data_IF_183109664963
#
_entry.id   IF_183109664963
#
_cell.length_a   1.000
_cell.length_b   1.000
_cell.length_c   1.000
_cell.angle_alpha   90.00
_cell.angle_beta   90.00
_cell.angle_gamma   90.00
#
_symmetry.space_group_name_H-M   'P 1'
#
loop_
_entity.id
_entity.type
_entity.pdbx_description
1 polymer ?
#
# COMPACT_ATOMS: atom_id res chain seq x y z
N UNK A 1 31.83 -73.92 24.27
CA UNK A 1 31.47 -73.04 25.21
C UNK A 1 31.90 -71.53 23.95
N UNK A 2 30.92 -70.48 24.23
CA UNK A 2 31.20 -69.24 23.53
C UNK A 2 31.63 -69.17 21.87
N UNK A 3 30.77 -67.51 21.50
CA UNK A 3 30.34 -67.54 19.98
C UNK A 3 30.68 -66.09 19.77
N UNK A 4 30.26 -65.63 18.71
CA UNK A 4 30.11 -64.34 18.34
C UNK A 4 31.32 -63.46 17.42
N UNK A 5 31.08 -63.28 16.30
CA UNK A 5 30.55 -62.40 14.93
C UNK A 5 31.44 -61.31 15.70
N UNK A 6 31.69 -60.79 14.23
CA UNK A 6 31.98 -59.01 13.55
C UNK A 6 32.08 -59.02 12.28
N UNK A 7 30.79 -58.95 12.04
CA UNK A 7 30.25 -57.78 10.81
C UNK A 7 30.50 -56.83 10.68
N UNK A 8 31.48 -55.88 10.43
CA UNK A 8 31.35 -54.39 10.59
C UNK A 8 30.42 -53.88 9.51
N UNK A 9 29.51 -53.19 9.71
CA UNK A 9 28.33 -52.78 8.76
C UNK A 9 29.05 -51.36 8.52
N UNK A 10 29.43 -50.44 7.94
CA UNK A 10 29.53 -48.92 7.31
C UNK A 10 28.35 -48.79 7.37
N UNK A 11 27.58 -47.82 7.97
CA UNK A 11 26.68 -47.25 7.27
C UNK A 11 26.77 -45.83 7.14
N UNK A 12 27.17 -45.37 5.21
CA UNK A 12 27.72 -43.98 4.88
C UNK A 12 26.54 -43.58 4.73
N UNK A 13 25.98 -42.01 6.11
CA UNK A 13 24.66 -41.21 6.10
C UNK A 13 25.38 -40.16 5.15
N UNK A 14 24.73 -39.77 3.63
CA UNK A 14 24.24 -39.63 2.82
C UNK A 14 23.40 -38.24 3.11
N UNK A 15 24.17 -37.36 3.47
CA UNK A 15 23.08 -36.10 3.72
C UNK A 15 22.70 -35.33 2.93
N UNK A 16 21.66 -35.30 2.31
CA UNK A 16 21.07 -34.89 0.71
C UNK A 16 20.84 -33.24 1.27
N UNK A 17 21.99 -32.55 0.65
CA UNK A 17 21.95 -30.91 0.81
C UNK A 17 20.56 -30.23 0.07
N UNK A 18 19.22 -30.50 0.87
CA UNK A 18 18.58 -29.81 -0.21
C UNK A 18 18.64 -28.30 -0.21
N UNK A 19 19.05 -28.06 -1.15
CA UNK A 19 19.07 -26.55 -1.68
C UNK A 19 17.93 -26.23 -2.10
N UNK A 20 17.02 -25.46 -0.50
CA UNK A 20 16.14 -25.27 -0.63
C UNK A 20 15.51 -23.79 -1.86
N UNK A 21 15.06 -23.85 -2.97
CA UNK A 21 14.63 -22.95 -3.39
C UNK A 21 13.71 -21.87 -2.53
N UNK A 22 14.52 -20.96 -2.38
CA UNK A 22 13.47 -19.73 -1.57
C UNK A 22 12.60 -19.32 -2.50
N UNK A 23 10.99 -19.59 -2.34
CA UNK A 23 10.06 -19.65 -2.90
C UNK A 23 9.85 -18.01 -2.27
N UNK A 24 10.34 -16.90 -3.21
CA UNK A 24 9.76 -15.79 -3.19
C UNK A 24 8.49 -15.72 -2.53
N UNK A 25 8.11 -14.95 -1.85
CA UNK A 25 6.76 -14.86 -1.78
C UNK A 25 6.13 -13.50 -2.22
N UNK A 26 4.92 -13.71 -2.51
CA UNK A 26 4.53 -12.55 -2.96
C UNK A 26 3.00 -11.91 -2.80
N UNK A 27 3.12 -10.72 -2.23
CA UNK A 27 2.42 -10.18 -1.55
C UNK A 27 0.61 -9.95 -2.11
N UNK A 28 -0.67 -10.18 -2.39
CA UNK A 28 -1.68 -9.87 -3.34
C UNK A 28 -2.09 -8.43 -2.55
N UNK A 29 -2.39 -7.58 -3.06
CA UNK A 29 -3.03 -6.29 -2.65
C UNK A 29 -4.02 -6.24 -3.54
N UNK A 30 -5.33 -5.45 -2.98
CA UNK A 30 -6.89 -4.90 -2.78
C UNK A 30 -6.79 -3.75 -2.70
N UNK A 31 -6.86 -2.53 -3.66
CA UNK A 31 -7.27 -1.06 -3.48
C UNK A 31 -8.78 -1.19 -3.59
N UNK A 32 -9.75 -1.07 -2.53
CA UNK A 32 -11.35 -1.19 -2.36
C UNK A 32 -11.68 0.45 -3.15
N UNK A 33 -11.02 1.33 -2.12
CA UNK A 33 -11.85 2.33 -1.81
C UNK A 33 -10.27 3.76 -1.61
N UNK A 34 -11.02 4.89 -2.15
CA UNK A 34 -9.98 5.99 -2.56
C UNK A 34 -10.96 7.38 -2.31
N UNK A 35 -10.54 8.28 -1.26
CA UNK A 35 -11.44 9.55 -1.02
C UNK A 35 -9.91 10.44 -1.21
N UNK A 36 -10.48 11.61 -1.71
CA UNK A 36 -9.87 12.68 -2.08
C UNK A 36 -10.64 14.26 -1.66
N UNK A 37 -10.25 14.24 -0.89
CA UNK A 37 -10.38 15.70 0.07
C UNK A 37 -9.38 16.69 -0.43
N UNK A 38 -9.91 17.34 -1.36
CA UNK A 38 -9.35 19.18 -1.47
C UNK A 38 -9.58 19.80 -0.81
N UNK A 39 -9.15 20.69 -0.02
CA UNK A 39 -9.73 21.97 0.65
C UNK A 39 -9.50 23.12 -0.21
N UNK A 40 -10.40 23.83 -0.75
CA UNK A 40 -10.63 25.38 -0.67
C UNK A 40 -10.82 26.51 -0.39
N UNK A 41 -10.84 26.19 1.28
CA UNK A 41 -10.77 26.96 1.95
C UNK A 41 -9.68 26.55 3.43
N UNK A 42 -8.98 27.48 3.78
CA UNK A 42 -8.40 26.99 4.60
C UNK A 42 -9.12 27.59 6.07
N UNK A 43 -8.37 27.34 7.08
CA UNK A 43 -8.31 27.30 8.54
C UNK A 43 -8.14 29.08 8.76
N UNK A 44 -7.42 29.67 8.01
CA UNK A 44 -7.27 31.11 7.86
C UNK A 44 -8.52 32.19 7.30
N UNK A 45 -9.29 31.37 6.93
CA UNK A 45 -10.88 31.77 6.38
C UNK A 45 -10.54 32.29 4.77
N UNK A 46 -9.57 31.82 4.23
CA UNK A 46 -9.13 32.63 2.83
C UNK A 46 -9.52 31.36 1.90
N UNK A 47 -10.09 31.36 1.42
CA UNK A 47 -10.04 30.68 -0.43
C UNK A 47 -9.14 30.43 -1.02
N UNK A 48 -8.69 29.27 -1.98
CA UNK A 48 -8.05 29.46 -2.72
C UNK A 48 -8.47 28.51 -3.63
N UNK A 49 -7.41 28.05 -4.79
CA UNK A 49 -7.67 27.43 -6.13
C UNK A 49 -9.17 26.59 -5.74
N UNK A 50 -10.16 26.86 -6.75
CA UNK A 50 -11.27 25.82 -6.45
C UNK A 50 -10.48 24.32 -7.15
N UNK A 51 -11.14 23.60 -6.45
CA UNK A 51 -10.41 22.16 -6.68
C UNK A 51 -11.41 21.06 -7.24
N UNK A 52 -11.52 20.20 -8.45
CA UNK A 52 -12.35 19.27 -8.62
C UNK A 52 -11.17 18.02 -8.78
N UNK A 53 -11.93 16.41 -8.17
CA UNK A 53 -11.11 15.74 -7.89
C UNK A 53 -11.97 14.06 -8.82
N UNK A 54 -11.90 13.08 -9.44
CA UNK A 54 -12.58 12.32 -10.00
C UNK A 54 -11.29 10.98 -9.82
N UNK A 55 -11.59 10.01 -8.66
CA UNK A 55 -11.29 8.48 -8.42
C UNK A 55 -11.49 8.27 -10.39
N UNK A 56 -10.57 7.22 -10.26
CA UNK A 56 -10.51 6.10 -11.12
C UNK A 56 -10.60 4.74 -10.82
N UNK A 57 -11.61 4.44 -11.80
CA UNK A 57 -11.20 2.20 -11.57
C UNK A 57 -10.97 1.78 -10.72
N UNK A 58 -11.61 1.26 -9.41
CA UNK A 58 -11.69 0.68 -8.20
C UNK A 58 -12.79 -0.16 -8.56
N UNK A 59 -12.08 -1.19 -7.96
CA UNK A 59 -10.88 -1.94 -7.39
C UNK A 59 -9.99 -2.09 -7.92
N UNK A 60 -8.45 -1.72 -7.31
CA UNK A 60 -7.71 -2.35 -7.90
C UNK A 60 -6.75 -2.92 -7.07
N UNK A 61 -6.48 -4.19 -8.03
CA UNK A 61 -5.95 -5.62 -7.49
C UNK A 61 -4.26 -5.85 -8.51
N UNK A 62 -3.73 -6.61 -7.44
CA UNK A 62 -2.39 -6.80 -8.14
C UNK A 62 -1.15 -7.89 -6.99
N UNK A 63 -0.71 -8.67 -7.68
CA UNK A 63 0.46 -9.20 -6.55
C UNK A 63 1.76 -8.60 -7.25
N UNK A 64 2.31 -8.21 -5.65
CA UNK A 64 3.89 -7.64 -5.76
C UNK A 64 4.74 -8.57 -5.48
N UNK A 65 5.65 -8.64 -5.47
CA UNK A 65 6.86 -9.31 -5.04
C UNK A 65 7.74 -8.20 -4.33
N UNK A 66 8.50 -8.54 -2.89
CA UNK A 66 9.15 -7.74 -2.92
C UNK A 66 10.24 -6.89 -3.39
N UNK A 67 10.74 -5.73 -3.05
CA UNK A 67 10.37 -4.30 -4.18
C UNK A 67 10.42 -3.95 -5.15
N UNK A 68 9.14 -4.70 -5.66
CA UNK A 68 8.53 -4.28 -6.83
C UNK A 68 7.43 -3.10 -6.58
N UNK A 69 7.51 -2.48 -7.41
CA UNK A 69 6.59 -1.00 -7.33
C UNK A 69 5.80 -1.05 -8.51
N UNK A 70 4.40 -1.41 -8.19
CA UNK A 70 3.25 -0.42 -9.22
C UNK A 70 2.85 0.12 -9.67
N UNK A 71 2.50 1.02 -10.43
CA UNK A 71 2.52 2.48 -11.34
C UNK A 71 0.82 2.38 -11.94
N UNK A 72 -0.12 3.30 -11.49
CA UNK A 72 -1.61 3.35 -11.77
C UNK A 72 -2.00 4.65 -11.84
N UNK A 73 -2.91 4.43 -12.50
CA UNK A 73 -3.69 6.34 -12.55
C UNK A 73 -4.49 6.19 -11.54
N UNK A 74 -4.57 7.39 -10.27
CA UNK A 74 -5.87 6.96 -9.37
C UNK A 74 -6.35 7.60 -8.90
N UNK A 75 -6.18 9.38 -9.49
CA UNK A 75 -7.67 10.23 -9.99
C UNK A 75 -7.39 11.33 -10.93
N UNK A 76 -8.18 11.93 -11.14
CA UNK A 76 -7.93 12.78 -12.53
C UNK A 76 -8.17 14.80 -11.27
N UNK A 77 -7.37 15.47 -11.87
CA UNK A 77 -7.66 16.27 -11.09
C UNK A 77 -7.74 17.76 -12.07
N UNK A 78 -8.31 18.45 -11.50
CA UNK A 78 -9.04 19.85 -12.57
C UNK A 78 -9.08 21.16 -11.15
N UNK A 79 -9.37 22.24 -12.31
CA UNK A 79 -9.85 23.49 -11.49
C UNK A 79 -11.32 23.88 -12.36
N UNK A 80 -12.20 24.21 -12.06
CA UNK A 80 -13.50 24.92 -12.83
C UNK A 80 -13.58 26.54 -13.26
N UNK A 81 -12.06 26.86 -12.72
CA UNK A 81 -11.95 28.50 -12.67
C UNK A 81 -11.64 28.64 -14.05
N UNK A 82 -11.48 29.76 -14.82
CA UNK A 82 -11.10 30.30 -15.74
C UNK A 82 -10.14 31.24 -15.70
N UNK A 83 -9.22 31.69 -14.67
CA UNK A 83 -7.90 32.06 -14.34
C UNK A 83 -7.35 32.08 -12.95
N UNK A 84 -6.13 31.65 -12.88
CA UNK A 84 -5.91 31.85 -11.22
C UNK A 84 -5.96 33.50 -11.42
N UNK A 85 -6.52 33.78 -10.02
CA UNK A 85 -7.28 35.27 -9.52
C UNK A 85 -5.45 35.61 -7.98
N UNK A 86 -4.81 36.70 -8.88
CA UNK A 86 -4.14 36.90 -7.71
C UNK A 86 -4.75 38.18 -6.75
N UNK A 87 -5.93 38.84 -7.03
CA UNK A 87 -6.87 39.75 -6.26
C UNK A 87 -8.21 39.12 -5.47
N UNK A 88 -8.05 38.54 -4.31
CA UNK A 88 -9.38 38.72 -3.59
C UNK A 88 -10.27 40.16 -4.07
N UNK A 89 -11.54 40.37 -4.26
CA UNK A 89 -12.16 41.42 -4.46
C UNK A 89 -11.77 41.99 -3.38
N UNK A 90 -11.81 43.12 -3.18
CA UNK A 90 -11.99 44.78 -2.34
C UNK A 90 -10.93 44.76 -0.80
N UNK A 91 -10.67 43.67 -0.41
CA UNK A 91 -9.83 42.97 1.13
C UNK A 91 -9.02 42.16 1.50
N UNK A 92 -8.57 41.42 0.10
CA UNK A 92 -7.84 40.39 0.64
C UNK A 92 -6.81 39.29 -0.55
N UNK A 93 -5.50 38.75 0.41
CA UNK A 93 -4.31 39.20 -0.68
C UNK A 93 -4.50 37.79 -1.49
N UNK A 94 -4.73 37.55 -2.32
CA UNK A 94 -3.55 36.13 -2.98
C UNK A 94 -4.52 34.96 -3.02
N UNK A 95 -5.78 34.82 -3.14
CA UNK A 95 -6.19 33.51 -2.76
C UNK A 95 -5.82 31.94 -3.56
N UNK A 96 -6.32 32.27 -4.80
CA UNK A 96 -5.90 30.88 -5.58
C UNK A 96 -4.58 30.64 -5.68
N UNK A 97 -3.57 31.38 -4.94
CA UNK A 97 -1.78 31.23 -5.11
C UNK A 97 -1.61 30.39 -4.19
N UNK A 98 -2.27 30.91 -3.39
CA UNK A 98 -2.14 30.24 -1.84
C UNK A 98 -2.14 28.65 -1.58
N UNK A 99 -1.35 27.88 -1.07
CA UNK A 99 -1.64 26.22 -0.69
C UNK A 99 -2.40 25.81 0.23
N UNK A 100 -3.49 25.19 -0.72
CA UNK A 100 -4.37 24.44 0.12
C UNK A 100 -4.36 22.61 0.40
N UNK A 101 -4.54 22.48 1.47
CA UNK A 101 -4.18 21.24 1.97
C UNK A 101 -4.95 19.98 0.68
N UNK A 102 -4.32 18.76 0.26
CA UNK A 102 -5.02 17.79 -0.17
C UNK A 102 -4.67 16.26 0.31
N UNK A 103 -5.31 15.62 0.83
CA UNK A 103 -5.52 14.59 1.55
C UNK A 103 -6.10 13.48 0.46
N UNK A 104 -5.10 12.31 0.60
CA UNK A 104 -5.85 11.15 -0.14
C UNK A 104 -5.80 9.83 0.87
N UNK A 105 -7.41 9.23 0.96
CA UNK A 105 -7.22 8.35 1.60
C UNK A 105 -7.41 7.15 0.96
N UNK A 106 -6.21 6.45 1.54
CA UNK A 106 -6.70 5.30 0.73
C UNK A 106 -7.05 3.63 1.83
N UNK A 107 -8.01 3.03 1.05
CA UNK A 107 -9.01 1.84 1.90
C UNK A 107 -8.26 0.53 0.85
N UNK A 108 -7.60 -0.59 1.53
CA UNK A 108 -7.26 -2.03 1.43
C UNK A 108 -8.15 -3.00 1.93
N UNK A 109 -8.54 -3.57 1.09
CA UNK A 109 -8.84 -4.80 1.55
C UNK A 109 -8.36 -6.19 1.70
N UNK A 110 -7.06 -5.92 1.07
CA UNK A 110 -5.97 -6.55 1.01
C UNK A 110 -4.84 -6.36 1.14
N UNK A 111 -3.52 -6.25 2.21
CA UNK A 111 -4.15 -6.86 3.47
C UNK A 111 -4.93 -5.66 3.50
N UNK A 112 -5.67 -6.16 5.07
CA UNK A 112 -7.26 -4.56 5.36
C UNK A 112 -6.39 -3.74 6.00
N UNK A 113 -5.64 -2.70 5.55
CA UNK A 113 -5.39 -1.51 6.19
C UNK A 113 -5.66 -0.03 5.66
N UNK A 114 -6.27 0.68 5.99
CA UNK A 114 -5.62 1.93 5.53
C UNK A 114 -5.01 3.15 5.25
N UNK A 115 -4.84 4.20 4.81
CA UNK A 115 -3.33 5.11 4.43
C UNK A 115 -4.04 6.56 4.09
N UNK A 116 -2.80 7.40 4.61
CA UNK A 116 -2.99 8.85 4.13
C UNK A 116 -1.77 9.52 3.74
N UNK A 117 -1.98 10.09 2.35
CA UNK A 117 -1.46 10.37 1.59
C UNK A 117 -1.29 12.11 1.62
N UNK A 118 -0.73 12.74 2.35
CA UNK A 118 -0.65 14.37 2.37
C UNK A 118 -0.46 15.32 1.45
N UNK A 119 -0.96 16.59 0.85
CA UNK A 119 -0.04 17.33 -0.15
C UNK A 119 -0.82 18.59 -0.04
N UNK A 120 -0.31 19.33 -1.23
CA UNK A 120 -0.97 20.31 -1.45
C UNK A 120 -1.76 20.58 -2.53
N UNK A 121 -2.33 21.49 -3.28
CA UNK A 121 -2.40 22.05 -4.17
C UNK A 121 -2.24 23.65 -4.50
N UNK A 122 -2.10 24.49 -5.13
CA UNK A 122 -1.85 25.94 -5.92
C UNK A 122 -2.25 26.10 -7.11
N UNK A 123 -2.86 27.69 -7.10
CA UNK A 123 -2.89 28.21 -8.71
C UNK A 123 -1.52 28.79 -8.95
N UNK A 124 -1.29 28.71 -10.13
CA UNK A 124 0.15 29.63 -10.41
C UNK A 124 -0.69 30.68 -11.89
N UNK A 125 -0.07 32.00 -11.43
CA UNK A 125 -0.15 32.85 -12.37
C UNK A 125 0.38 33.02 -13.72
N UNK A 126 1.60 32.11 -13.92
CA UNK A 126 2.33 31.84 -14.86
C UNK A 126 2.36 30.95 -15.25
N UNK A 127 2.13 29.79 -15.80
CA UNK A 127 1.38 29.79 -17.18
C UNK A 127 -0.37 29.63 -17.14
N UNK A 128 -1.09 30.50 -15.58
CA UNK A 128 -2.33 30.31 -15.36
C UNK A 128 -2.74 28.59 -14.95
N UNK A 129 -2.24 27.82 -14.28
CA UNK A 129 -2.62 26.43 -14.46
C UNK A 129 -2.68 26.25 -12.83
N UNK A 130 -3.50 25.08 -12.14
CA UNK A 130 -3.17 24.50 -11.02
C UNK A 130 -2.17 23.45 -10.87
N UNK A 131 -1.42 23.17 -9.95
CA UNK A 131 0.10 22.38 -9.23
C UNK A 131 -0.71 21.10 -8.37
N UNK A 132 -0.47 20.41 -7.81
CA UNK A 132 -0.77 19.68 -7.15
C UNK A 132 0.44 18.71 -6.64
N UNK A 133 0.95 18.96 -5.08
CA UNK A 133 2.45 18.61 -4.61
C UNK A 133 1.87 17.53 -3.84
N UNK A 134 2.85 16.44 -3.84
CA UNK A 134 2.75 15.55 -2.42
C UNK A 134 3.75 15.56 -1.36
N UNK A 135 3.82 15.09 -0.33
CA UNK A 135 4.65 15.20 0.43
C UNK A 135 5.54 14.32 0.12
N UNK A 136 6.48 13.53 1.18
CA UNK A 136 7.42 12.42 0.78
C UNK A 136 6.41 11.06 1.13
N UNK A 137 7.06 10.22 0.37
CA UNK A 137 6.36 8.59 0.67
C UNK A 137 5.97 8.31 2.04
N UNK A 138 4.86 7.66 2.16
CA UNK A 138 4.56 6.70 3.10
C UNK A 138 4.93 5.64 3.31
N UNK A 139 4.91 5.12 4.71
CA UNK A 139 5.33 3.85 5.12
C UNK A 139 3.40 3.17 5.55
N UNK A 140 3.25 1.97 5.42
CA UNK A 140 1.94 1.53 5.37
C UNK A 140 2.20 -0.28 6.05
N UNK A 141 2.68 -0.63 7.76
CA UNK A 141 2.62 -1.63 8.08
C UNK A 141 1.42 -2.27 8.19
N UNK A 142 1.86 -3.79 6.96
CA UNK A 142 0.27 -4.90 7.47
C UNK A 142 0.91 -5.99 8.34
N UNK A 143 0.34 -7.09 8.35
CA UNK A 143 0.14 -8.68 9.11
C UNK A 143 1.82 -9.13 9.32
N UNK A 144 2.28 -8.80 10.22
CA UNK A 144 3.80 -9.92 10.63
C UNK A 144 4.49 -9.21 10.00
N UNK A 145 5.10 -7.85 9.95
CA UNK A 145 6.07 -7.20 9.50
C UNK A 145 6.01 -7.08 8.27
N UNK A 146 5.06 -6.90 7.32
CA UNK A 146 4.49 -6.77 5.78
C UNK A 146 4.55 -5.03 5.88
N UNK A 147 5.66 -5.11 4.79
CA UNK A 147 5.65 -3.10 4.81
C UNK A 147 5.26 -2.96 3.18
N UNK A 148 4.21 -2.31 3.10
CA UNK A 148 4.50 -0.86 1.74
C UNK A 148 4.49 0.02 1.75
N UNK A 149 5.55 0.67 0.67
CA UNK A 149 5.20 2.60 1.00
C UNK A 149 4.26 2.73 -0.76
N UNK A 150 3.18 3.71 -0.21
CA UNK A 150 2.91 4.30 -0.76
C UNK A 150 3.33 5.89 -1.47
N UNK A 151 3.57 6.33 -2.39
CA UNK A 151 4.19 7.42 -3.25
C UNK A 151 3.13 8.03 -4.38
N UNK A 152 2.69 9.38 -4.01
CA UNK A 152 2.11 9.99 -5.04
C UNK A 152 2.84 10.92 -5.98
N UNK A 153 2.44 10.64 -7.28
CA UNK A 153 3.05 11.85 -8.18
C UNK A 153 2.67 12.89 -8.22
N UNK A 154 3.54 14.04 -8.22
CA UNK A 154 2.88 15.38 -8.17
C UNK A 154 2.75 15.47 -10.00
N UNK A 155 1.53 16.24 -10.05
CA UNK A 155 0.70 16.83 -11.33
C UNK A 155 0.64 18.03 -11.57
N UNK A 156 0.32 18.21 -12.92
CA UNK A 156 0.00 19.88 -13.39
C UNK A 156 -1.39 19.54 -14.14
N UNK A 157 -2.45 20.47 -13.65
CA UNK A 157 -3.54 20.80 -14.32
C UNK A 157 -3.77 22.11 -14.99
N UNK A 158 -4.85 21.77 -15.99
CA UNK A 158 -5.18 23.23 -16.15
C UNK A 158 -6.74 23.61 -15.61
N UNK A 159 -6.55 24.94 -16.22
CA UNK A 159 -8.28 25.59 -15.85
C UNK A 159 -9.35 25.72 -16.68
N UNK A 160 -10.41 25.72 -15.85
CA UNK A 160 -11.30 25.93 -17.59
C UNK A 160 -11.50 26.75 -18.77
N UNK A 161 -11.29 26.76 -19.49
CA UNK A 161 -10.90 27.27 -21.12
C UNK A 161 -12.04 28.35 -21.04
N UNK A 162 -12.29 29.77 -21.47
CA UNK A 162 -13.57 30.56 -21.49
C UNK A 162 -14.36 30.17 -22.58
N UNK A 163 -13.42 30.14 -23.89
CA UNK A 163 -13.87 29.95 -24.97
C UNK A 163 -14.30 28.65 -25.38
N UNK A 164 -13.88 27.39 -25.18
CA UNK A 164 -14.66 26.30 -25.11
C UNK A 164 -14.83 25.57 -24.11
N UNK A 165 -15.16 25.94 -22.94
CA UNK A 165 -15.79 25.20 -21.89
C UNK A 165 -14.70 24.16 -21.32
N UNK A 166 -13.44 23.95 -22.25
CA UNK A 166 -12.90 22.50 -22.30
C UNK A 166 -11.72 22.56 -20.91
N UNK A 167 -11.47 21.59 -20.08
CA UNK A 167 -10.93 21.66 -18.97
C UNK A 167 -9.79 20.64 -19.19
N UNK A 168 -8.36 21.27 -19.03
CA UNK A 168 -7.06 19.98 -19.09
C UNK A 168 -7.06 19.41 -18.02
N UNK A 169 -7.54 18.00 -17.69
CA UNK A 169 -7.32 17.49 -16.43
C UNK A 169 -5.77 17.00 -15.95
N UNK A 170 -5.50 16.99 -15.02
CA UNK A 170 -4.11 15.94 -14.50
C UNK A 170 -4.36 14.89 -14.49
N UNK A 171 -3.28 13.48 -14.46
CA UNK A 171 -3.55 12.34 -13.93
C UNK A 171 -2.49 12.39 -12.47
N UNK A 172 -3.11 12.12 -11.69
CA UNK A 172 -2.12 11.79 -10.31
C UNK A 172 -2.41 10.12 -10.56
N UNK A 173 -0.76 9.48 -10.54
CA UNK A 173 -0.28 8.00 -10.69
C UNK A 173 -0.13 7.69 -8.84
N UNK A 174 -0.61 6.82 -8.30
CA UNK A 174 0.21 6.35 -7.40
C UNK A 174 1.05 5.00 -7.48
N UNK A 175 2.12 5.27 -6.66
CA UNK A 175 3.13 4.06 -6.90
C UNK A 175 3.35 3.15 -5.68
N UNK A 176 2.79 1.93 -5.63
CA UNK A 176 2.58 0.76 -4.28
C UNK A 176 3.90 0.39 -4.79
N UNK A 177 4.72 0.03 -3.78
CA UNK A 177 6.21 -0.55 -3.77
C UNK A 177 6.36 -1.26 -2.38
N UNK A 178 5.91 -2.84 -2.59
CA UNK A 178 6.09 -3.57 -1.81
C UNK A 178 7.76 -3.68 -1.01
N UNK A 179 7.91 -3.25 0.32
CA UNK A 179 9.80 -2.74 1.35
C UNK A 179 9.87 -4.22 1.76
N UNK A 180 8.64 -5.10 2.15
CA UNK A 180 9.08 -6.28 3.30
C UNK A 180 7.58 -7.15 2.82
N UNK A 181 7.93 -8.50 3.11
CA UNK A 181 6.87 -9.62 2.75
C UNK A 181 6.17 -9.74 4.08
N UNK A 182 5.10 -9.93 4.16
CA UNK A 182 4.43 -10.80 5.82
C UNK A 182 5.01 -11.70 5.89
N UNK A 183 5.61 -12.28 6.86
CA UNK A 183 6.08 -13.37 7.34
C UNK A 183 5.12 -14.59 7.77
N UNK A 184 5.09 -15.85 7.34
CA UNK A 184 4.13 -16.58 7.99
C UNK A 184 4.72 -17.18 9.38
N UNK A 185 3.98 -16.82 10.16
CA UNK A 185 3.92 -16.77 11.80
C UNK A 185 3.85 -18.52 11.96
N UNK A 186 4.92 -19.14 11.87
CA UNK A 186 4.66 -20.84 12.17
C UNK A 186 3.91 -21.11 13.01
N UNK A 187 2.38 -21.60 12.57
CA UNK A 187 1.35 -22.39 13.37
C UNK A 187 2.44 -23.15 14.34
N UNK A 188 2.32 -23.50 15.64
CA UNK A 188 2.54 -24.11 16.66
C UNK A 188 2.96 -25.60 16.13
N UNK A 189 3.76 -25.71 15.14
CA UNK A 189 3.32 -28.04 14.90
C UNK A 189 3.87 -28.27 16.45
N UNK A 190 4.05 -27.74 17.45
CA UNK A 190 3.80 -28.29 18.47
C UNK A 190 2.72 -28.83 18.89
N UNK A 191 1.47 -28.35 18.36
CA UNK A 191 0.35 -28.53 19.23
C UNK A 191 0.16 -30.01 18.28
N UNK A 192 0.08 -30.22 17.39
CA UNK A 192 0.25 -31.40 16.61
C UNK A 192 1.10 -32.54 17.04
N UNK A 193 2.51 -31.96 17.11
CA UNK A 193 3.35 -32.83 17.10
C UNK A 193 2.74 -33.63 19.44
N UNK A 194 2.41 -32.68 19.95
CA UNK A 194 2.23 -32.91 21.35
C UNK A 194 0.69 -33.59 21.03
N UNK A 195 -0.35 -33.79 20.25
CA UNK A 195 -1.07 -34.42 20.08
C UNK A 195 -0.96 -35.89 19.54
N UNK A 196 -0.14 -35.90 18.91
CA UNK A 196 0.15 -36.74 17.92
C UNK A 196 1.13 -37.62 19.21
N UNK A 197 2.37 -37.20 20.18
CA UNK A 197 2.75 -37.56 21.24
C UNK A 197 1.70 -38.16 22.60
N UNK A 198 0.40 -37.34 22.79
CA UNK A 198 -0.49 -37.67 23.52
C UNK A 198 -1.23 -39.05 23.28
N UNK A 199 -1.83 -39.16 21.55
CA UNK A 199 -2.49 -40.13 21.74
C UNK A 199 -1.46 -41.35 21.47
N UNK A 200 -0.65 -41.48 21.27
CA UNK A 200 0.16 -42.54 21.61
C UNK A 200 0.72 -43.15 22.91
N UNK A 201 0.43 -41.98 24.03
CA UNK A 201 0.60 -42.79 25.05
C UNK A 201 -0.42 -42.92 25.84
N UNK A 202 -1.66 -42.82 25.23
CA UNK A 202 -3.27 -43.33 25.57
C UNK A 202 -3.43 -44.59 25.20
N UNK A 203 -2.74 -45.02 24.17
CA UNK A 203 -3.21 -46.35 23.27
C UNK A 203 -2.29 -46.94 23.78
N UNK A 204 -1.21 -47.07 25.03
CA UNK A 204 -0.50 -47.90 25.37
C UNK A 204 -0.71 -48.24 26.62
N UNK A 205 -1.57 -47.19 26.95
CA UNK A 205 -1.89 -47.28 28.63
C UNK A 205 -3.26 -48.36 29.16
N UNK A 206 -4.11 -48.28 27.34
CA UNK A 206 -5.07 -49.29 27.54
C UNK A 206 -4.88 -50.20 27.45
N UNK A 207 -3.97 -51.12 26.45
CA UNK A 207 -2.79 -52.14 26.68
C UNK A 207 -2.91 -52.72 28.11
N UNK A 208 -1.81 -51.79 28.91
CA UNK A 208 -1.32 -52.23 30.19
C UNK A 208 -2.70 -52.77 31.02
N UNK A 209 -4.04 -52.01 30.92
CA UNK A 209 -4.93 -52.65 31.91
C UNK A 209 -5.92 -53.49 31.43
N UNK A 210 -5.89 -54.22 30.03
CA UNK A 210 -6.48 -55.14 29.60
C UNK A 210 -5.62 -56.46 29.47
N UNK A 211 -4.39 -56.74 30.38
CA UNK A 211 -3.48 -57.89 30.87
C UNK A 211 -3.19 -57.99 31.89
#
# INVERSE_FOLDING_TARGET
MQAKFAAVLAATVTSLAVFGSEAQASTFFQLDDVTVDAFDEGPDGFLGLDISTKVRNLPISGVLEEGETRRFPLFKIWSDETFVNLTAGFFGPLDDVRRRDIEVNFDFAAPDVSATVNGFTRGRFFPQNGVVRFFDPIEVQFENGGLFTIDLEDTKFGLRNKKTGKVKKGTVYANVTLVSESQPVPEPASLLGLLAVGAVGAGVARKRQAA
#
